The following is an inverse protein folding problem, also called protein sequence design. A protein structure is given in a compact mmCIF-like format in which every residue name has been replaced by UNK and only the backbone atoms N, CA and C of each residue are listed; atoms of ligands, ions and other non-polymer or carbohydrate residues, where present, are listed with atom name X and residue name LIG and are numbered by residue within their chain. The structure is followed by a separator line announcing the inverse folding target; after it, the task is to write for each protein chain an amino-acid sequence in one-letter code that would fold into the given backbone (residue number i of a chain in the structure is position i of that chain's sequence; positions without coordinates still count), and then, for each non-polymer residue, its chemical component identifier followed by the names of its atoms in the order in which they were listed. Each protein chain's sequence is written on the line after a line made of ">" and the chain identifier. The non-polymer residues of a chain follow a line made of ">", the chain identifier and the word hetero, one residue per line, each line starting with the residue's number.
data_IF_412770789730
#
_entry.id   IF_412770789730
#
_cell.length_a   1.000
_cell.length_b   1.000
_cell.length_c   1.000
_cell.angle_alpha   90.00
_cell.angle_beta   90.00
_cell.angle_gamma   90.00
#
_symmetry.space_group_name_H-M   'P 1'
#
loop_
_entity.id
_entity.type
_entity.pdbx_description
1 polymer ?
#
# COMPACT_ATOMS: atom_id res chain seq x y z
N UNK A 1 -0.71 17.39 15.96
CA UNK A 1 -1.40 16.45 16.89
C UNK A 1 -0.61 16.17 17.24
N UNK A 2 -0.74 15.47 19.00
CA UNK A 2 0.69 14.44 18.87
C UNK A 2 0.15 13.26 19.43
N UNK A 3 0.89 11.89 18.35
CA UNK A 3 0.39 10.44 18.32
C UNK A 3 1.13 10.19 19.68
N UNK A 4 0.70 8.94 20.36
CA UNK A 4 1.14 8.48 21.55
C UNK A 4 1.47 7.45 21.70
N UNK A 5 2.52 7.09 21.14
CA UNK A 5 3.15 5.68 20.72
C UNK A 5 2.61 4.60 22.12
N UNK A 6 1.89 4.86 23.63
CA UNK A 6 1.25 3.81 24.06
C UNK A 6 2.26 2.54 24.25
N UNK A 7 1.33 2.06 25.73
CA UNK A 7 1.62 0.91 26.40
C UNK A 7 1.01 0.10 25.77
N UNK A 8 1.62 -0.82 25.19
CA UNK A 8 0.96 -2.25 24.54
C UNK A 8 -0.10 -2.99 25.37
N UNK A 9 -0.95 -3.07 25.46
CA UNK A 9 -2.00 -4.23 26.25
C UNK A 9 -1.62 -5.59 26.09
N UNK A 10 -0.92 -6.39 27.48
CA UNK A 10 -0.32 -7.32 26.80
C UNK A 10 -1.49 -8.57 26.96
N UNK A 11 -2.02 -8.76 26.31
CA UNK A 11 -2.48 -9.44 26.38
C UNK A 11 -3.25 -10.14 24.94
N UNK A 12 -2.96 -9.63 23.83
CA UNK A 12 -3.13 -9.52 22.90
C UNK A 12 -2.49 -10.62 21.79
N UNK A 13 -3.37 -12.04 21.15
CA UNK A 13 -3.16 -13.06 20.62
C UNK A 13 -3.52 -12.73 19.19
N UNK A 14 -2.15 -12.52 18.42
CA UNK A 14 -2.38 -12.30 17.13
C UNK A 14 -3.54 -13.47 16.53
N UNK A 15 -4.74 -13.51 15.84
CA UNK A 15 -5.46 -13.84 15.16
C UNK A 15 -4.67 -14.55 13.46
N UNK A 16 -5.05 -15.37 13.49
CA UNK A 16 -4.14 -16.29 12.12
C UNK A 16 -4.65 -15.66 11.03
N UNK A 17 -4.02 -15.32 9.78
CA UNK A 17 -4.14 -14.90 8.43
C UNK A 17 -5.05 -15.68 8.02
N UNK A 18 -6.30 -15.18 6.93
CA UNK A 18 -6.65 -15.26 6.04
C UNK A 18 -5.83 -15.00 4.93
N UNK A 19 -5.31 -15.72 3.44
CA UNK A 19 -4.72 -14.94 2.80
C UNK A 19 -5.02 -14.04 1.84
N UNK A 20 -4.98 -13.03 1.78
CA UNK A 20 -5.52 -12.09 0.69
C UNK A 20 -4.54 -12.23 -0.40
N UNK A 21 -5.77 -12.63 -1.47
CA UNK A 21 -5.25 -12.53 -2.88
C UNK A 21 -5.69 -11.31 -3.69
N UNK A 22 -3.99 -10.92 -4.14
CA UNK A 22 -3.28 -9.88 -5.24
C UNK A 22 -5.10 -9.47 -6.01
N UNK A 23 -5.26 -8.08 -6.33
CA UNK A 23 -5.91 -8.54 -7.70
C UNK A 23 -5.36 -7.85 -8.90
N UNK A 24 -5.17 -8.46 -9.93
CA UNK A 24 -4.57 -7.89 -11.15
C UNK A 24 -5.14 -7.55 -12.05
N UNK A 25 -5.17 -6.40 -12.53
CA UNK A 25 -4.83 -5.36 -13.81
C UNK A 25 -6.46 -5.64 -14.38
N UNK A 26 -7.10 -4.12 -14.11
CA UNK A 26 -8.21 -4.23 -14.88
C UNK A 26 -8.50 -2.57 -15.56
N UNK A 27 -7.69 -2.23 -16.40
CA UNK A 27 -8.59 -1.47 -17.58
C UNK A 27 -8.63 -2.05 -18.66
N UNK A 28 -10.18 -2.41 -19.31
CA UNK A 28 -10.49 -2.32 -20.21
C UNK A 28 -11.83 -3.06 -20.93
N UNK A 29 -13.01 -2.73 -21.59
CA UNK A 29 -13.96 -3.17 -22.20
C UNK A 29 -15.15 -4.40 -22.06
N UNK A 30 -16.48 -3.33 -21.73
CA UNK A 30 -17.17 -3.68 -21.86
C UNK A 30 -18.31 -4.42 -21.26
N UNK A 31 -19.63 -4.33 -21.28
CA UNK A 31 -20.90 -4.09 -20.71
C UNK A 31 -21.74 -6.04 -21.05
N UNK A 32 -22.22 -6.20 -19.87
CA UNK A 32 -23.76 -7.21 -19.49
C UNK A 32 -24.07 -7.63 -18.27
N UNK A 33 -25.27 -7.87 -18.25
CA UNK A 33 -26.02 -7.40 -17.21
C UNK A 33 -26.64 -8.08 -15.55
N UNK A 34 -27.31 -8.10 -14.43
CA UNK A 34 -26.84 -8.55 -13.33
C UNK A 34 -28.13 -9.62 -13.11
N UNK A 35 -27.75 -10.84 -12.60
CA UNK A 35 -28.10 -11.29 -11.69
C UNK A 35 -28.39 -11.54 -10.10
N UNK A 36 -29.72 -11.71 -9.86
CA UNK A 36 -29.94 -11.44 -8.75
C UNK A 36 -29.38 -11.89 -7.23
N UNK A 37 -29.33 -11.00 -5.93
CA UNK A 37 -28.98 -11.31 -4.87
C UNK A 37 -30.35 -12.00 -3.73
N UNK A 38 -29.89 -13.30 -2.96
CA UNK A 38 -30.37 -13.64 -2.34
C UNK A 38 -31.13 -12.98 -0.74
N UNK A 39 -32.60 -13.76 -0.30
CA UNK A 39 -33.40 -12.67 0.22
C UNK A 39 -33.23 -12.74 1.75
N UNK A 40 -33.71 -11.47 1.96
CA UNK A 40 -33.91 -10.86 3.36
C UNK A 40 -34.80 -12.09 4.37
N UNK A 41 -34.60 -12.17 5.60
CA UNK A 41 -35.12 -13.00 6.93
C UNK A 41 -36.54 -12.29 7.38
N UNK A 42 -37.60 -13.42 7.69
CA UNK A 42 -38.64 -12.95 8.07
C UNK A 42 -39.41 -11.99 8.91
N UNK A 43 -40.48 -11.08 8.50
CA UNK A 43 -41.78 -10.83 9.61
C UNK A 43 -42.45 -11.24 10.51
N UNK A 44 -42.72 -10.97 11.50
CA UNK A 44 -44.47 -11.73 12.37
C UNK A 44 -45.51 -11.53 12.13
N UNK A 45 -46.45 -12.58 12.66
CA UNK A 45 -47.86 -13.17 12.26
C UNK A 45 -48.87 -12.23 12.25
N UNK A 46 -49.81 -11.99 10.96
CA UNK A 46 -51.34 -11.93 10.93
C UNK A 46 -52.07 -13.45 9.67
N UNK A 47 -53.23 -13.44 10.13
CA UNK A 47 -54.07 -14.84 10.78
C UNK A 47 -54.78 -15.22 9.64
N UNK A 48 -54.58 -17.16 10.00
CA UNK A 48 -55.60 -17.76 9.49
C UNK A 48 -56.70 -17.34 8.20
N UNK A 49 -56.34 -18.35 7.27
CA UNK A 49 -57.30 -18.82 6.11
C UNK A 49 -57.34 -20.14 5.95
N UNK A 50 -58.78 -21.16 5.90
CA UNK A 50 -58.15 -22.45 5.74
C UNK A 50 -58.43 -22.48 4.35
N UNK A 51 -58.27 -23.28 3.64
CA UNK A 51 -58.30 -23.68 2.10
C UNK A 51 -59.38 -24.37 2.17
N UNK A 52 -60.11 -24.62 0.57
CA UNK A 52 -61.17 -25.55 0.21
C UNK A 52 -60.62 -26.57 -0.66
N UNK A 53 -60.88 -27.79 -0.56
CA UNK A 53 -60.62 -29.39 -1.07
C UNK A 53 -59.91 -29.37 -2.52
N UNK A 54 -59.29 -30.38 -3.13
CA UNK A 54 -58.61 -30.55 -3.87
C UNK A 54 -59.83 -31.61 -4.75
N UNK A 55 -60.35 -31.28 -6.30
CA UNK A 55 -60.45 -32.41 -7.31
C UNK A 55 -59.80 -32.97 -7.72
N UNK A 56 -59.72 -34.43 -7.61
CA UNK A 56 -59.05 -35.55 -7.90
C UNK A 56 -58.75 -35.61 -9.66
N UNK A 57 -57.60 -36.34 -10.69
CA UNK A 57 -57.49 -36.84 -11.51
C UNK A 57 -58.52 -38.28 -11.60
N UNK A 58 -59.12 -38.50 -12.95
CA UNK A 58 -58.53 -39.46 -13.70
C UNK A 58 -58.63 -39.44 -15.37
N UNK A 59 -58.83 -40.28 -16.31
CA UNK A 59 -57.06 -41.32 -16.57
C UNK A 59 -56.78 -40.96 -18.12
N UNK A 60 -56.03 -41.48 -18.73
CA UNK A 60 -56.00 -42.66 -19.49
C UNK A 60 -55.46 -41.72 -20.79
N UNK A 61 -54.74 -42.05 -21.65
CA UNK A 61 -54.15 -43.20 -22.97
C UNK A 61 -52.60 -43.64 -23.01
N UNK A 62 -52.60 -44.95 -22.90
CA UNK A 62 -51.60 -45.48 -23.48
C UNK A 62 -51.23 -45.29 -24.95
N UNK A 63 -49.93 -46.07 -25.25
CA UNK A 63 -48.73 -46.69 -25.54
C UNK A 63 -47.89 -46.27 -26.47
N UNK A 64 -46.49 -46.51 -26.37
CA UNK A 64 -46.01 -47.95 -27.02
C UNK A 64 -44.28 -47.47 -26.53
N UNK A 65 -43.63 -48.90 -26.62
CA UNK A 65 -42.31 -49.06 -26.35
C UNK A 65 -41.67 -49.00 -27.83
N UNK A 66 -40.30 -48.88 -27.47
CA UNK A 66 -39.42 -50.31 -28.33
C UNK A 66 -37.92 -49.41 -28.17
N UNK A 67 -37.06 -49.93 -27.82
CA UNK A 67 -35.68 -50.88 -28.15
C UNK A 67 -34.72 -50.44 -28.60
N UNK A 68 -33.38 -50.83 -27.69
CA UNK A 68 -32.04 -50.55 -28.11
C UNK A 68 -31.49 -51.30 -29.09
N UNK A 69 -30.52 -50.94 -29.77
CA UNK A 69 -29.58 -51.59 -31.01
C UNK A 69 -28.37 -51.03 -30.81
N UNK A 70 -27.38 -52.30 -31.58
CA UNK A 70 -25.97 -52.17 -31.71
C UNK A 70 -25.33 -51.32 -32.58
N UNK A 71 -23.84 -50.98 -32.04
CA UNK A 71 -23.16 -50.44 -32.97
C UNK A 71 -22.45 -51.39 -33.90
N UNK A 72 -22.20 -50.46 -35.65
CA UNK A 72 -21.60 -50.61 -36.71
C UNK A 72 -21.02 -49.39 -37.69
N UNK A 73 -20.44 -48.79 -38.35
CA UNK A 73 -19.65 -50.10 -38.80
C UNK A 73 -18.50 -49.07 -39.92
N UNK A 74 -17.32 -48.81 -39.83
CA UNK A 74 -16.90 -48.01 -40.82
C UNK A 74 -16.87 -48.23 -42.32
N UNK A 75 -17.32 -47.54 -42.99
CA UNK A 75 -16.58 -47.60 -44.40
C UNK A 75 -15.93 -46.37 -44.98
N UNK A 76 -14.83 -46.74 -45.83
CA UNK A 76 -13.45 -45.54 -46.60
C UNK A 76 -14.48 -45.27 -47.86
N UNK A 77 -14.00 -43.75 -48.25
CA UNK A 77 -14.34 -43.49 -49.58
C UNK A 77 -13.33 -43.41 -50.01
N UNK A 78 -13.37 -43.24 -51.70
CA UNK A 78 -12.07 -42.83 -52.45
C UNK A 78 -11.61 -42.16 -52.53
N UNK A 79 -10.21 -42.24 -52.93
CA UNK A 79 -8.93 -41.19 -53.19
C UNK A 79 -9.43 -40.25 -54.23
N UNK A 80 -9.05 -38.77 -53.73
CA UNK A 80 -9.44 -37.13 -54.50
C UNK A 80 -8.30 -37.36 -55.32
N UNK A 81 -8.60 -37.16 -57.09
CA UNK A 81 -7.04 -36.88 -57.79
C UNK A 81 -6.61 -35.39 -57.28
N UNK A 82 -5.04 -35.60 -57.49
CA UNK A 82 -4.46 -34.66 -57.03
C UNK A 82 -4.05 -33.33 -58.51
N UNK A 83 -4.13 -32.39 -57.92
CA UNK A 83 -4.08 -31.40 -58.91
C UNK A 83 -2.35 -30.69 -58.60
N UNK A 84 -1.74 -30.70 -60.03
CA UNK A 84 -0.39 -30.61 -59.76
C UNK A 84 0.39 -29.18 -59.51
N UNK A 85 -0.58 -28.16 -59.21
CA UNK A 85 -0.49 -26.92 -59.17
C UNK A 85 -0.28 -26.09 -57.62
N UNK A 86 -1.35 -27.43 -56.92
CA UNK A 86 -0.90 -27.02 -55.41
C UNK A 86 0.54 -27.37 -54.90
N UNK A 87 1.50 -28.25 -55.74
CA UNK A 87 2.53 -28.79 -54.75
C UNK A 87 3.70 -27.80 -55.32
N UNK A 88 3.58 -26.71 -56.42
CA UNK A 88 4.68 -26.08 -56.54
C UNK A 88 4.04 -24.85 -55.24
N UNK A 89 3.43 -24.30 -55.68
CA UNK A 89 2.90 -23.37 -54.33
C UNK A 89 2.80 -23.29 -53.05
N UNK A 90 2.99 -24.71 -52.41
CA UNK A 90 3.36 -25.39 -51.34
C UNK A 90 4.51 -25.17 -50.87
N UNK A 91 5.26 -25.88 -52.39
CA UNK A 91 6.98 -25.84 -51.98
C UNK A 91 7.43 -24.23 -52.06
N UNK A 92 6.67 -23.44 -52.53
CA UNK A 92 7.76 -21.98 -52.46
C UNK A 92 6.87 -21.59 -51.25
N UNK A 93 6.01 -21.60 -50.67
CA UNK A 93 5.84 -21.40 -49.39
C UNK A 93 6.53 -22.08 -48.39
N UNK A 94 6.84 -23.02 -48.22
CA UNK A 94 8.33 -24.01 -47.48
C UNK A 94 9.21 -23.04 -47.32
N UNK A 95 10.08 -23.40 -48.55
CA UNK A 95 11.32 -22.44 -48.72
C UNK A 95 11.36 -21.03 -48.22
N UNK A 96 10.05 -20.61 -48.36
CA UNK A 96 10.53 -19.23 -48.02
C UNK A 96 10.10 -19.22 -46.15
N UNK A 97 9.39 -20.01 -45.68
CA UNK A 97 9.27 -20.48 -44.10
C UNK A 97 10.69 -20.54 -42.99
N UNK A 98 11.51 -21.71 -44.55
CA UNK A 98 12.41 -22.05 -43.67
C UNK A 98 13.88 -21.47 -44.03
N UNK A 99 13.58 -20.19 -44.72
CA UNK A 99 14.90 -19.47 -45.11
C UNK A 99 14.33 -17.97 -43.80
N UNK A 100 13.42 -17.89 -43.61
CA UNK A 100 13.07 -16.71 -42.08
C UNK A 100 13.01 -17.54 -41.32
N UNK A 101 13.13 -18.61 -40.95
CA UNK A 101 13.35 -19.67 -39.65
C UNK A 101 14.70 -19.84 -39.74
N UNK A 102 15.30 -19.80 -40.92
CA UNK A 102 17.03 -20.05 -40.82
C UNK A 102 17.45 -18.69 -40.54
N UNK A 103 17.04 -17.92 -41.08
CA UNK A 103 17.50 -16.05 -40.70
C UNK A 103 17.34 -15.70 -39.25
N UNK A 104 16.32 -16.17 -38.66
CA UNK A 104 15.78 -15.45 -37.05
C UNK A 104 16.75 -16.56 -36.73
N UNK A 105 17.31 -17.49 -37.08
CA UNK A 105 18.46 -18.76 -36.09
C UNK A 105 19.29 -17.73 -35.96
N UNK A 106 19.61 -17.68 -37.18
CA UNK A 106 21.17 -16.92 -37.51
C UNK A 106 21.16 -15.33 -36.58
N UNK A 107 20.31 -15.00 -36.34
CA UNK A 107 20.16 -13.92 -35.42
C UNK A 107 20.20 -14.30 -34.58
N UNK A 108 19.58 -15.04 -34.07
CA UNK A 108 19.26 -15.43 -32.79
C UNK A 108 20.85 -16.04 -32.11
N UNK A 109 21.76 -17.02 -33.18
CA UNK A 109 23.00 -17.10 -32.97
C UNK A 109 24.07 -16.76 -33.06
N UNK A 110 23.66 -15.38 -33.68
CA UNK A 110 24.47 -14.47 -34.17
C UNK A 110 24.41 -13.13 -33.27
N UNK A 111 23.34 -13.25 -31.93
CA UNK A 111 23.29 -12.93 -30.75
C UNK A 111 23.89 -12.79 -29.60
N UNK A 112 24.15 -14.32 -29.67
CA UNK A 112 24.96 -15.15 -28.94
C UNK A 112 26.42 -15.18 -28.75
N UNK A 113 27.31 -13.37 -28.52
CA UNK A 113 28.41 -13.51 -28.73
C UNK A 113 28.46 -12.29 -27.45
N UNK A 114 28.06 -11.62 -26.61
CA UNK A 114 28.40 -11.30 -25.54
C UNK A 114 27.87 -11.17 -24.16
N UNK A 115 28.49 -11.51 -23.08
CA UNK A 115 28.21 -11.85 -22.03
C UNK A 115 26.97 -11.42 -21.35
N UNK A 116 25.56 -11.57 -20.90
CA UNK A 116 24.75 -11.34 -19.75
C UNK A 116 25.66 -10.34 -19.59
N UNK A 117 25.58 -9.00 -19.56
CA UNK A 117 25.90 -8.03 -18.14
C UNK A 117 24.95 -8.08 -17.17
N UNK A 118 25.56 -8.38 -16.05
CA UNK A 118 24.16 -8.08 -14.90
C UNK A 118 24.19 -7.22 -14.89
N UNK A 119 22.94 -6.51 -15.35
CA UNK A 119 22.43 -5.00 -15.17
C UNK A 119 22.24 -5.03 -13.68
N UNK A 120 23.30 -4.42 -13.09
CA UNK A 120 23.07 -4.21 -11.75
C UNK A 120 21.69 -3.59 -12.00
N UNK A 121 20.73 -3.19 -10.79
CA UNK A 121 20.13 -1.81 -11.29
C UNK A 121 20.74 -0.32 -10.81
N UNK A 122 20.30 0.37 -11.57
CA UNK A 122 20.55 1.34 -11.53
C UNK A 122 19.83 2.15 -9.89
N UNK A 123 20.75 2.68 -9.41
CA UNK A 123 20.26 3.53 -8.23
C UNK A 123 20.35 5.03 -8.21
N UNK A 124 19.48 5.40 -7.63
CA UNK A 124 19.18 6.81 -7.77
C UNK A 124 19.96 7.28 -6.31
N UNK A 125 20.76 8.11 -6.34
CA UNK A 125 22.02 8.58 -5.58
C UNK A 125 21.10 10.07 -4.96
N UNK A 126 21.90 10.05 -3.48
CA UNK A 126 21.12 10.43 -2.93
C UNK A 126 22.44 11.90 -2.48
N UNK A 127 22.06 13.13 -3.34
CA UNK A 127 23.19 14.00 -3.25
C UNK A 127 23.13 15.16 -2.84
N UNK A 128 23.58 15.92 -2.59
CA UNK A 128 23.29 17.67 -2.22
C UNK A 128 22.03 17.75 -1.06
N UNK A 129 22.47 17.10 0.11
CA UNK A 129 21.83 16.71 0.80
C UNK A 129 21.61 18.34 1.82
N UNK A 130 21.00 18.93 1.82
CA UNK A 130 21.05 20.37 2.60
C UNK A 130 20.75 20.13 4.20
N UNK A 131 21.53 20.93 5.10
CA UNK A 131 21.45 20.92 6.81
C UNK A 131 19.83 20.99 6.96
N UNK A 132 19.96 19.76 8.20
CA UNK A 132 18.69 20.24 8.89
C UNK A 132 18.50 22.12 9.23
N UNK A 133 16.83 22.27 8.73
CA UNK A 133 16.61 23.86 8.53
C UNK A 133 15.39 23.80 10.11
N UNK A 134 16.81 24.44 10.89
CA UNK A 134 15.75 25.16 11.90
C UNK A 134 14.74 26.02 12.40
N UNK A 135 14.66 26.41 10.75
CA UNK A 135 13.33 28.10 10.58
C UNK A 135 13.60 27.68 9.56
N UNK A 136 12.60 26.71 9.34
CA UNK A 136 11.46 26.53 7.61
C UNK A 136 10.68 27.36 7.26
N UNK A 137 10.03 27.38 6.32
CA UNK A 137 9.37 28.72 5.27
C UNK A 137 8.33 28.10 5.70
N UNK A 138 6.98 28.82 5.91
CA UNK A 138 5.81 28.33 6.75
C UNK A 138 4.86 27.18 5.80
N UNK A 139 4.16 26.60 6.38
CA UNK A 139 3.66 25.63 6.16
C UNK A 139 2.29 25.78 5.18
N UNK A 140 2.22 25.23 3.93
CA UNK A 140 1.18 25.65 2.92
C UNK A 140 -0.12 25.81 3.77
N UNK A 141 -0.75 26.84 3.31
CA UNK A 141 -2.08 26.90 3.84
C UNK A 141 -3.28 26.88 2.97
N UNK A 142 -4.21 25.78 2.94
CA UNK A 142 -5.54 26.29 1.98
C UNK A 142 -6.08 27.48 2.23
N UNK A 143 -6.54 28.32 1.35
CA UNK A 143 -7.32 29.55 1.94
C UNK A 143 -8.85 29.85 1.43
N UNK A 144 -9.41 28.37 1.13
CA UNK A 144 -10.81 28.26 1.19
C UNK A 144 -11.12 26.82 1.17
N UNK A 145 -12.78 26.33 1.63
CA UNK A 145 -13.22 24.75 1.99
C UNK A 145 -12.81 23.87 0.71
N UNK A 146 -12.79 24.22 -0.79
CA UNK A 146 -12.54 23.74 -1.62
C UNK A 146 -11.11 23.42 -2.18
N UNK A 147 -10.24 24.13 -1.57
CA UNK A 147 -8.85 23.97 -1.42
C UNK A 147 -8.84 22.71 -0.28
N UNK A 148 -9.39 22.43 1.19
CA UNK A 148 -9.12 21.78 2.23
C UNK A 148 -9.74 20.52 1.24
N UNK A 149 -10.84 20.07 0.29
CA UNK A 149 -11.08 19.04 -0.06
C UNK A 149 -10.26 18.74 -1.38
N UNK A 150 -10.19 19.33 -1.99
CA UNK A 150 -8.61 19.47 -3.20
C UNK A 150 -7.23 18.95 -2.57
N UNK A 151 -7.27 19.66 -1.79
CA UNK A 151 -5.67 18.88 -0.99
C UNK A 151 -5.11 18.00 -0.52
N UNK A 152 -6.87 17.15 0.20
CA UNK A 152 -6.89 16.50 0.42
C UNK A 152 -6.62 14.97 0.09
N UNK A 153 -7.39 15.23 -1.90
CA UNK A 153 -8.20 13.84 -2.45
C UNK A 153 -7.67 13.88 -3.68
N UNK A 154 -7.18 15.27 -4.31
CA UNK A 154 -6.50 15.52 -5.43
C UNK A 154 -5.28 16.40 -5.44
N UNK A 155 -4.47 16.10 -4.69
CA UNK A 155 -3.39 16.51 -4.37
C UNK A 155 -2.59 16.36 -5.32
N UNK A 156 -1.43 17.01 -5.91
CA UNK A 156 -0.62 16.50 -7.07
C UNK A 156 0.38 15.77 -6.40
N UNK A 157 0.91 15.72 -5.16
CA UNK A 157 1.95 14.20 -4.91
C UNK A 157 1.14 13.46 -5.31
N UNK A 158 -0.28 12.79 -5.57
CA UNK A 158 0.11 11.57 -5.83
C UNK A 158 0.10 11.09 -7.00
N UNK A 159 0.43 11.90 -7.79
CA UNK A 159 0.94 12.09 -9.39
C UNK A 159 2.18 11.62 -9.62
N UNK A 160 2.96 11.46 -8.24
CA UNK A 160 4.38 11.32 -8.25
C UNK A 160 4.76 10.21 -7.77
N UNK A 161 6.07 9.69 -8.14
CA UNK A 161 6.35 7.86 -8.08
C UNK A 161 8.05 8.11 -6.82
N UNK A 162 7.96 8.08 -5.75
CA UNK A 162 9.62 7.68 -5.69
C UNK A 162 10.38 6.70 -6.11
N UNK A 163 11.39 7.19 -6.34
CA UNK A 163 12.82 6.81 -6.83
C UNK A 163 12.76 5.01 -6.25
N UNK A 164 13.05 4.35 -7.21
CA UNK A 164 13.06 2.76 -6.79
C UNK A 164 14.03 1.88 -7.82
N UNK A 165 15.61 1.52 -7.36
CA UNK A 165 15.93 1.71 -5.68
C UNK A 165 16.94 3.07 -5.60
N UNK A 166 16.59 3.04 -4.19
CA UNK A 166 17.73 4.30 -4.11
C UNK A 166 18.86 4.12 -3.15
N UNK A 167 19.63 4.55 -3.22
CA UNK A 167 21.13 4.18 -2.55
C UNK A 167 21.43 5.12 -1.43
N UNK A 168 20.72 5.02 0.21
CA UNK A 168 20.90 5.34 0.99
C UNK A 168 21.24 4.66 2.43
N UNK A 169 22.06 4.48 2.61
CA UNK A 169 21.95 3.00 3.65
C UNK A 169 22.36 4.01 4.99
N UNK A 170 21.78 3.53 5.96
CA UNK A 170 22.39 3.89 7.27
C UNK A 170 22.26 3.26 8.35
N UNK A 171 22.97 2.73 8.53
CA UNK A 171 23.60 1.83 9.68
C UNK A 171 22.65 1.60 10.89
N UNK A 172 22.76 0.52 10.89
CA UNK A 172 21.58 -0.05 11.86
C UNK A 172 21.84 0.51 13.48
N UNK A 173 21.15 0.93 14.66
CA UNK A 173 21.96 1.03 15.72
C UNK A 173 21.09 0.81 16.70
N UNK A 174 21.49 0.04 17.75
CA UNK A 174 20.53 -0.61 18.53
C UNK A 174 19.79 0.26 19.64
N UNK A 175 18.56 0.66 19.83
CA UNK A 175 18.40 1.97 20.43
C UNK A 175 18.36 1.29 21.97
N UNK A 176 18.61 0.77 22.28
CA UNK A 176 18.28 -0.16 23.69
C UNK A 176 19.64 0.16 24.32
N UNK A 177 20.35 0.44 23.64
CA UNK A 177 22.37 0.60 23.43
C UNK A 177 22.82 1.66 23.52
N UNK A 178 22.36 2.38 22.05
CA UNK A 178 22.87 3.93 22.21
C UNK A 178 22.01 4.66 23.34
N UNK A 179 23.40 5.74 23.14
CA UNK A 179 22.81 7.13 23.90
C UNK A 179 22.13 7.83 23.17
N UNK A 180 21.24 8.71 24.35
CA UNK A 180 20.65 9.62 23.58
C UNK A 180 21.26 10.42 22.16
N UNK A 181 22.56 11.00 22.40
CA UNK A 181 23.29 12.12 21.31
C UNK A 181 23.86 10.78 20.67
N UNK A 182 24.31 9.96 20.25
CA UNK A 182 24.26 8.87 18.94
C UNK A 182 23.11 8.52 18.24
N UNK A 183 21.68 8.07 19.15
CA UNK A 183 20.91 8.09 18.56
C UNK A 183 20.53 9.45 17.70
N UNK A 184 20.23 10.56 18.18
CA UNK A 184 20.06 11.42 17.68
C UNK A 184 20.75 12.31 16.34
N UNK A 185 22.38 11.70 15.98
CA UNK A 185 23.07 11.74 15.62
C UNK A 185 22.68 10.76 14.25
N UNK A 186 21.98 9.59 14.16
CA UNK A 186 21.50 8.67 13.29
C UNK A 186 20.57 8.95 12.60
N UNK A 187 19.64 9.40 13.58
CA UNK A 187 18.30 9.87 13.33
C UNK A 187 17.81 11.26 12.35
N UNK A 188 19.09 12.20 12.57
CA UNK A 188 19.61 12.91 11.97
C UNK A 188 20.39 12.62 10.39
N UNK A 189 21.04 11.62 10.77
CA UNK A 189 21.65 10.94 9.30
C UNK A 189 19.92 10.39 8.54
N UNK A 190 18.99 9.88 8.73
CA UNK A 190 17.74 9.40 8.80
C UNK A 190 17.27 10.12 8.00
N UNK A 191 17.18 11.24 8.16
CA UNK A 191 16.01 12.26 7.51
C UNK A 191 17.35 13.08 6.50
N UNK A 192 18.29 12.75 6.31
CA UNK A 192 18.83 12.76 4.87
C UNK A 192 18.51 11.86 3.75
N UNK A 193 18.51 10.62 4.09
CA UNK A 193 17.95 9.29 3.53
C UNK A 193 16.56 9.80 2.84
N UNK A 194 16.01 9.80 4.16
CA UNK A 194 14.18 10.01 3.87
C UNK A 194 14.24 11.22 2.86
N UNK A 195 15.06 12.55 3.05
CA UNK A 195 14.84 14.04 2.31
C UNK A 195 15.19 13.38 0.67
N UNK A 196 16.40 12.76 0.24
CA UNK A 196 16.59 12.23 -0.61
C UNK A 196 15.79 10.89 -1.60
N UNK A 197 14.66 10.86 -0.76
CA UNK A 197 13.39 9.75 -1.61
C UNK A 197 12.77 10.78 -2.06
N UNK A 198 12.14 11.65 -1.12
CA UNK A 198 10.86 12.64 -1.34
C UNK A 198 11.40 13.94 -1.96
N UNK A 199 12.58 14.14 -1.98
CA UNK A 199 13.01 15.74 -2.35
C UNK A 199 12.34 16.06 -3.94
N UNK A 200 12.53 15.01 -5.01
CA UNK A 200 11.93 14.92 -6.67
C UNK A 200 10.68 15.02 -6.46
N UNK A 201 9.95 14.09 -6.04
CA UNK A 201 8.22 13.66 -5.91
C UNK A 201 7.93 15.19 -5.14
N UNK A 202 8.16 16.07 -4.39
CA UNK A 202 8.12 16.83 -3.83
C UNK A 202 8.29 18.44 -4.51
N UNK A 203 8.86 19.00 -5.06
CA UNK A 203 9.28 19.82 -5.98
C UNK A 203 8.46 19.73 -7.15
N UNK A 204 8.19 18.34 -7.85
CA UNK A 204 7.47 18.12 -8.82
C UNK A 204 6.28 18.51 -8.70
N UNK A 205 5.95 18.24 -7.38
CA UNK A 205 4.22 18.64 -6.84
C UNK A 205 4.24 20.22 -6.81
N UNK A 206 5.50 20.77 -6.98
CA UNK A 206 4.95 22.52 -6.43
C UNK A 206 4.97 22.98 -5.17
N UNK A 207 5.40 21.81 -4.59
CA UNK A 207 5.82 22.32 -2.58
C UNK A 207 7.29 22.37 -2.62
N UNK A 208 8.05 22.71 -1.60
CA UNK A 208 9.30 22.77 -0.88
C UNK A 208 9.45 21.54 -0.20
N UNK A 209 10.86 21.08 -0.15
CA UNK A 209 10.98 20.06 1.44
C UNK A 209 12.43 20.40 1.52
N UNK A 210 11.93 21.38 2.86
CA UNK A 210 13.22 21.19 3.92
C UNK A 210 13.60 20.18 4.58
N UNK A 211 14.82 20.16 5.45
CA UNK A 211 15.07 19.36 5.77
C UNK A 211 14.41 19.00 6.86
N UNK A 212 14.14 18.05 7.64
CA UNK A 212 13.44 18.34 9.14
C UNK A 212 14.77 17.84 10.19
N UNK A 213 14.92 18.69 11.25
CA UNK A 213 15.50 18.43 12.15
C UNK A 213 15.00 17.00 13.03
N UNK A 214 16.06 16.69 13.89
CA UNK A 214 15.72 15.46 14.78
C UNK A 214 16.05 16.23 16.06
N UNK A 215 15.51 16.00 17.03
CA UNK A 215 16.06 16.19 18.51
C UNK A 215 15.13 14.89 19.37
N UNK A 216 16.20 14.21 19.82
CA UNK A 216 16.20 13.00 20.94
C UNK A 216 16.62 13.60 22.15
N UNK A 217 15.12 12.78 22.95
CA UNK A 217 15.10 13.94 24.32
C UNK A 217 14.62 12.18 25.44
N UNK A 218 15.27 12.44 26.68
CA UNK A 218 15.10 11.31 27.67
C UNK A 218 14.22 11.80 28.84
N UNK A 219 13.59 13.34 28.83
CA UNK A 219 12.63 13.80 30.20
C UNK A 219 11.69 14.77 29.32
N UNK A 220 10.39 14.71 29.87
CA UNK A 220 9.42 15.47 29.43
C UNK A 220 10.20 17.06 29.02
N UNK A 221 9.72 17.37 27.96
CA UNK A 221 10.17 18.65 26.88
C UNK A 221 8.45 19.36 26.82
N UNK A 222 9.26 20.61 26.19
CA UNK A 222 8.12 21.29 26.13
C UNK A 222 8.45 21.95 24.46
N UNK A 223 7.71 21.88 23.68
CA UNK A 223 8.00 22.18 22.30
C UNK A 223 6.76 23.28 21.95
N UNK A 224 6.98 24.00 20.70
CA UNK A 224 5.80 24.43 20.13
C UNK A 224 4.80 23.77 19.72
N UNK A 225 4.95 22.84 19.98
CA UNK A 225 3.23 22.36 19.93
C UNK A 225 2.61 21.50 21.03
N UNK A 226 3.43 21.80 22.44
CA UNK A 226 3.29 21.77 23.83
C UNK A 226 4.11 20.94 24.14
N UNK A 227 3.66 20.98 25.55
CA UNK A 227 4.23 19.71 26.57
C UNK A 227 4.41 18.13 26.37
N UNK A 228 5.31 17.45 26.53
CA UNK A 228 5.44 16.05 26.01
C UNK A 228 6.11 15.21 26.53
N UNK A 229 5.75 14.29 26.62
CA UNK A 229 5.83 12.96 27.76
C UNK A 229 6.92 11.93 26.44
N UNK A 230 7.64 11.60 27.81
CA UNK A 230 8.62 10.67 26.98
C UNK A 230 7.71 9.17 26.23
N UNK A 231 8.91 7.89 26.09
CA UNK A 231 7.77 6.86 25.29
C UNK A 231 7.21 7.60 24.11
N UNK A 232 7.45 8.52 23.86
CA UNK A 232 7.00 9.23 22.39
C UNK A 232 8.06 9.88 20.65
N UNK A 233 6.90 9.20 19.78
CA UNK A 233 7.77 10.25 18.29
C UNK A 233 6.59 10.93 17.80
N UNK A 234 6.84 12.27 17.76
CA UNK A 234 5.95 13.17 16.73
C UNK A 234 6.92 14.06 16.07
N UNK A 235 5.82 14.69 14.80
CA UNK A 235 6.47 15.78 14.17
C UNK A 235 5.67 16.98 14.20
N UNK A 236 6.32 17.95 14.65
CA UNK A 236 5.91 18.75 15.53
C UNK A 236 5.63 20.21 13.98
N UNK A 237 4.67 20.39 13.59
CA UNK A 237 4.10 21.53 12.66
C UNK A 237 4.29 22.76 12.82
N UNK A 238 4.58 23.32 14.24
CA UNK A 238 4.45 24.55 14.14
C UNK A 238 5.97 25.06 14.25
N UNK A 239 7.03 23.97 14.18
CA UNK A 239 8.35 24.30 14.01
C UNK A 239 8.98 23.59 12.61
N UNK A 240 8.28 22.24 12.55
CA UNK A 240 8.56 21.66 11.24
C UNK A 240 9.84 20.45 11.88
N UNK A 241 9.65 20.14 13.50
CA UNK A 241 10.62 19.05 13.73
C UNK A 241 10.14 18.04 14.56
N UNK A 242 10.76 17.13 14.06
CA UNK A 242 10.71 15.51 14.35
C UNK A 242 11.28 15.48 15.96
N UNK A 243 10.47 15.53 17.21
CA UNK A 243 11.15 14.64 18.19
C UNK A 243 11.15 13.82 18.86
N UNK A 244 11.92 12.80 19.17
CA UNK A 244 11.54 11.02 19.05
C UNK A 244 12.40 10.84 20.64
N UNK A 245 11.74 10.52 21.67
CA UNK A 245 12.03 9.79 22.68
C UNK A 245 13.15 8.78 22.94
N UNK A 246 13.84 9.28 23.45
CA UNK A 246 15.31 7.90 23.79
C UNK A 246 14.29 6.33 24.13
N UNK A 247 13.59 6.73 24.89
CA UNK A 247 13.40 5.39 25.76
C UNK A 247 12.01 4.56 24.76
N UNK A 248 11.47 5.24 23.63
CA UNK A 248 10.65 4.76 22.90
C UNK A 248 10.37 2.90 23.03
N UNK A 249 11.37 2.61 22.88
CA UNK A 249 11.91 0.99 22.34
C UNK A 249 11.14 0.17 23.89
N UNK A 250 11.04 1.04 24.90
CA UNK A 250 9.85 0.49 26.33
C UNK A 250 8.43 0.20 25.43
N UNK A 251 7.88 0.70 24.67
CA UNK A 251 6.57 0.99 24.49
C UNK A 251 6.65 -0.17 23.17
N UNK A 252 7.48 -0.67 22.59
CA UNK A 252 7.46 -1.58 21.55
C UNK A 252 7.18 -2.84 22.46
N UNK A 253 6.65 -3.94 21.72
CA UNK A 253 7.26 -5.35 21.81
C UNK A 253 8.34 -5.52 21.97
N UNK A 254 8.56 -6.38 23.11
CA UNK A 254 10.04 -7.12 23.50
C UNK A 254 11.10 -7.75 22.62
N UNK A 255 10.23 -8.64 22.08
CA UNK A 255 10.85 -9.00 20.98
C UNK A 255 11.24 -8.03 19.68
N UNK A 256 10.84 -7.21 19.18
CA UNK A 256 10.97 -6.31 18.32
C UNK A 256 11.96 -4.55 19.02
N UNK A 257 11.90 -4.37 19.97
CA UNK A 257 12.79 -3.71 20.68
C UNK A 257 14.43 -3.29 19.61
N UNK A 258 14.66 -4.34 20.08
CA UNK A 258 16.41 -4.19 19.22
C UNK A 258 16.57 -5.03 17.68
N UNK A 259 15.01 -4.78 17.09
CA UNK A 259 15.15 -5.24 15.79
C UNK A 259 15.87 -4.15 14.44
N UNK A 260 16.45 -4.69 13.66
CA UNK A 260 16.53 -3.90 12.77
C UNK A 260 15.43 -3.19 11.55
N UNK A 261 15.53 -1.98 11.32
CA UNK A 261 14.18 -1.17 10.65
C UNK A 261 13.34 -0.82 11.44
N UNK A 262 12.90 -1.07 12.60
CA UNK A 262 11.53 -0.47 13.90
C UNK A 262 11.91 0.70 14.25
N UNK A 263 12.91 1.24 14.50
CA UNK A 263 13.28 2.65 14.71
C UNK A 263 12.90 3.80 13.16
N UNK A 264 13.61 3.03 12.31
CA UNK A 264 13.60 3.66 10.70
C UNK A 264 12.02 3.76 10.33
N UNK A 265 11.14 2.86 10.94
CA UNK A 265 10.12 3.06 10.24
C UNK A 265 9.26 3.77 11.28
N UNK A 266 9.57 4.08 12.34
CA UNK A 266 8.90 5.16 13.17
C UNK A 266 9.28 6.12 12.74
N UNK A 267 10.62 6.38 12.59
CA UNK A 267 11.05 7.86 11.78
C UNK A 267 10.57 8.20 10.49
N UNK A 268 10.02 7.09 9.94
CA UNK A 268 9.78 7.09 8.17
C UNK A 268 8.20 7.51 8.70
N UNK A 269 7.30 7.42 9.30
CA UNK A 269 6.02 7.50 9.64
C UNK A 269 5.77 9.07 10.41
N UNK A 270 6.69 9.91 11.23
CA UNK A 270 6.64 10.80 11.47
C UNK A 270 7.52 12.15 10.30
N UNK A 271 8.27 11.60 9.53
CA UNK A 271 8.52 12.39 8.13
C UNK A 271 7.37 12.11 7.08
N UNK A 272 6.70 11.02 6.99
CA UNK A 272 5.18 11.17 6.48
C UNK A 272 4.33 12.17 7.27
N UNK A 273 4.37 12.66 8.20
CA UNK A 273 3.53 13.74 8.71
C UNK A 273 4.51 15.23 8.49
N UNK A 274 5.89 15.03 8.05
CA UNK A 274 6.66 16.25 7.53
C UNK A 274 6.18 16.61 6.25
N UNK A 275 5.94 15.41 5.45
CA UNK A 275 5.17 15.54 4.00
C UNK A 275 4.09 16.04 4.15
N UNK A 276 2.72 15.70 4.72
CA UNK A 276 1.85 16.08 4.55
C UNK A 276 1.70 17.41 4.82
N UNK A 277 2.51 18.34 6.08
CA UNK A 277 2.75 19.34 6.27
C UNK A 277 3.06 20.48 5.13
N UNK A 278 4.44 19.93 4.47
CA UNK A 278 4.58 20.32 3.46
C UNK A 278 3.96 20.22 1.70
N UNK A 279 3.19 19.35 2.10
CA UNK A 279 2.10 19.46 0.81
C UNK A 279 1.06 20.10 1.02
N UNK A 280 0.87 20.77 2.16
CA UNK A 280 -0.33 21.51 2.79
C UNK A 280 -1.68 19.86 2.97
N UNK A 281 -1.60 19.07 3.14
CA UNK A 281 -2.49 17.75 3.63
C UNK A 281 -3.06 17.74 4.69
N UNK A 282 -1.59 18.07 5.66
CA UNK A 282 -1.92 18.45 7.30
C UNK A 282 -2.87 19.45 7.53
N UNK A 283 -2.50 20.60 7.30
CA UNK A 283 -3.84 21.71 6.98
C UNK A 283 -5.23 21.53 6.98
N UNK A 284 -4.95 21.04 5.33
CA UNK A 284 -6.12 20.67 4.68
C UNK A 284 -7.14 19.86 5.71
N UNK A 285 -6.85 18.69 6.01
CA UNK A 285 -7.32 17.85 6.66
C UNK A 285 -7.63 18.48 8.71
N UNK A 286 -6.77 19.42 8.80
CA UNK A 286 -7.12 20.04 10.53
C UNK A 286 -8.25 21.23 10.02
N UNK A 287 -8.29 21.61 8.81
CA UNK A 287 -9.43 22.56 8.63
C UNK A 287 -10.61 21.74 8.30
N UNK A 288 -10.76 19.99 7.62
CA UNK A 288 -11.92 19.04 7.28
C UNK A 288 -12.27 19.06 9.10
N UNK A 289 -11.55 18.87 9.82
CA UNK A 289 -11.83 18.38 11.23
C UNK A 289 -12.61 18.98 11.77
N UNK A 290 -12.25 20.53 11.95
CA UNK A 290 -12.84 21.78 12.50
C UNK A 290 -14.21 22.28 12.08
N UNK A 291 -14.30 21.92 11.10
CA UNK A 291 -16.12 22.04 10.50
C UNK A 291 -16.40 20.26 10.55
N UNK A 292 -16.49 19.73 11.19
CA UNK A 292 -16.76 18.05 11.34
C UNK A 292 -17.66 18.10 12.75
N UNK A 293 -18.74 16.96 12.41
CA UNK A 293 -18.35 16.03 13.91
C UNK A 293 -17.87 15.11 14.35
N UNK A 294 -17.67 14.98 15.36
CA UNK A 294 -16.62 14.15 16.33
C UNK A 294 -16.20 13.25 15.37
N UNK A 295 -17.07 12.19 14.81
CA UNK A 295 -16.71 10.55 14.34
C UNK A 295 -16.05 10.90 12.99
N UNK A 296 -16.56 12.04 12.06
CA UNK A 296 -15.74 12.54 10.74
C UNK A 296 -14.36 13.09 11.22
N UNK A 297 -14.20 13.81 12.20
CA UNK A 297 -13.16 14.42 12.68
C UNK A 297 -11.96 12.83 12.88
N UNK A 298 -12.59 12.29 13.53
CA UNK A 298 -11.66 10.64 13.84
C UNK A 298 -11.28 9.89 12.81
N UNK A 299 -12.10 10.18 11.75
CA UNK A 299 -11.92 9.43 10.39
C UNK A 299 -10.83 9.90 10.03
N UNK A 300 -11.21 11.38 9.61
CA UNK A 300 -9.78 12.24 9.15
C UNK A 300 -8.49 12.24 9.90
N UNK A 301 -8.42 12.41 10.94
CA UNK A 301 -7.14 11.44 12.05
C UNK A 301 -7.16 10.18 11.17
N UNK A 302 -7.56 9.30 11.24
CA UNK A 302 -7.49 7.51 10.73
C UNK A 302 -6.69 8.01 9.56
N UNK A 303 -7.35 8.55 8.96
CA UNK A 303 -6.80 8.91 7.13
C UNK A 303 -5.38 9.81 7.25
N UNK A 304 -5.28 10.54 7.79
CA UNK A 304 -3.74 11.26 7.86
C UNK A 304 -2.82 9.98 8.63
N UNK A 305 -3.04 9.43 9.46
CA UNK A 305 -2.07 8.32 9.88
C UNK A 305 -2.40 7.31 9.19
N UNK A 306 -3.09 6.29 8.75
CA UNK A 306 -2.45 5.32 7.43
C UNK A 306 -1.83 6.41 6.28
N UNK A 307 -1.97 7.45 5.83
CA UNK A 307 -1.42 7.63 4.94
C UNK A 307 0.31 8.06 5.06
N UNK A 308 0.50 8.39 6.47
CA UNK A 308 1.95 8.66 7.11
C UNK A 308 2.22 6.68 7.20
N UNK A 309 1.77 6.02 7.64
CA UNK A 309 2.00 4.84 7.49
C UNK A 309 2.50 4.07 5.67
N UNK A 310 1.47 4.04 5.33
CA UNK A 310 1.97 4.27 3.29
C UNK A 310 3.28 4.89 3.02
N UNK A 311 3.30 6.32 3.14
CA UNK A 311 4.82 6.99 2.99
C UNK A 311 6.08 6.28 3.41
N UNK A 312 5.71 6.06 5.01
CA UNK A 312 7.43 4.83 5.58
C UNK A 312 7.29 3.78 4.79
N UNK A 313 6.10 2.89 4.44
CA UNK A 313 6.38 2.18 2.83
C UNK A 313 6.89 2.11 1.83
N UNK A 314 6.40 3.53 1.58
CA UNK A 314 6.82 3.91 0.03
C UNK A 314 8.66 4.35 0.05
N UNK A 315 9.28 4.59 1.64
CA UNK A 315 10.27 4.94 1.56
C UNK A 315 11.25 3.90 1.72
N UNK A 316 10.49 2.35 2.25
CA UNK A 316 10.98 1.23 2.67
C UNK A 316 11.05 0.89 1.47
N UNK A 317 10.33 0.74 0.41
CA UNK A 317 10.04 0.27 -0.98
C UNK A 317 11.41 1.07 -1.57
N UNK A 318 11.37 1.86 -1.33
CA UNK A 318 12.68 2.87 -2.03
C UNK A 318 13.90 2.34 -1.61
N UNK A 319 14.44 2.41 -1.07
CA UNK A 319 15.78 1.77 -0.05
C UNK A 319 16.28 0.57 0.30
N UNK A 320 14.82 -0.39 0.74
CA UNK A 320 14.89 -1.68 0.81
C UNK A 320 15.85 -2.82 0.00
N UNK A 321 16.20 -2.87 -1.25
CA UNK A 321 17.09 -3.11 -2.35
C UNK A 321 18.62 -2.85 -1.47
N UNK A 322 18.92 -1.43 -1.52
CA UNK A 322 20.42 -1.05 -1.28
C UNK A 322 20.71 -1.50 0.08
N UNK A 323 19.75 -1.64 1.28
CA UNK A 323 19.86 -2.03 2.71
C UNK A 323 19.81 -2.96 2.94
N UNK A 324 19.58 -4.01 1.84
CA UNK A 324 18.99 -5.67 2.09
C UNK A 324 18.17 -5.78 3.07
N UNK A 325 17.14 -4.77 3.04
CA UNK A 325 15.66 -5.30 3.55
C UNK A 325 15.58 -7.10 3.67
N UNK A 326 15.14 -7.75 4.52
CA UNK A 326 14.79 -9.18 4.73
C UNK A 326 13.49 -9.24 4.68
N UNK A 327 12.85 -10.67 4.32
CA UNK A 327 11.48 -10.87 4.25
C UNK A 327 11.06 -10.85 5.78
N UNK A 328 12.05 -10.85 6.53
CA UNK A 328 12.12 -10.95 8.45
C UNK A 328 11.86 -9.32 8.57
N UNK A 329 12.21 -8.52 8.70
CA UNK A 329 11.92 -7.14 8.50
C UNK A 329 11.14 -6.32 8.07
N UNK A 330 10.58 -6.96 6.94
CA UNK A 330 9.45 -6.58 6.24
C UNK A 330 7.98 -6.70 7.46
N UNK A 331 7.94 -8.35 8.05
CA UNK A 331 7.43 -8.86 8.95
C UNK A 331 7.30 -8.12 10.02
N UNK A 332 8.58 -8.16 10.98
CA UNK A 332 8.81 -7.00 12.00
C UNK A 332 8.16 -5.68 12.01
N UNK A 333 8.24 -4.80 10.70
CA UNK A 333 7.70 -3.95 10.54
C UNK A 333 6.35 -3.59 10.40
N UNK A 334 5.09 -4.74 10.24
CA UNK A 334 3.52 -4.91 9.94
C UNK A 334 3.63 -5.35 11.64
N UNK A 335 4.30 -5.69 12.10
CA UNK A 335 4.04 -6.04 13.23
C UNK A 335 4.02 -4.64 14.55
N UNK A 336 4.71 -3.83 14.20
CA UNK A 336 5.32 -2.83 14.34
C UNK A 336 3.90 -1.95 14.19
N UNK A 337 3.50 -1.52 12.92
CA UNK A 337 2.32 -0.93 12.33
C UNK A 337 1.07 -1.06 12.95
N UNK A 338 0.97 -2.73 13.28
CA UNK A 338 -0.21 -3.38 13.87
C UNK A 338 -0.13 -3.01 15.36
N UNK A 339 0.45 -2.94 16.10
CA UNK A 339 0.75 -3.00 17.25
C UNK A 339 0.72 -1.31 18.15
N UNK A 340 0.70 -0.28 17.23
CA UNK A 340 0.44 1.26 17.30
C UNK A 340 -1.28 1.32 17.05
N UNK A 341 -2.06 0.64 16.44
CA UNK A 341 -3.34 0.37 15.93
C UNK A 341 -3.93 -0.15 17.24
N UNK A 342 -5.26 -0.10 17.37
CA UNK A 342 -6.39 -0.74 17.86
C UNK A 342 -6.51 -2.48 17.15
N UNK A 343 -6.52 -3.65 18.25
CA UNK A 343 -7.50 -4.57 17.65
C UNK A 343 -8.52 -4.90 17.74
N UNK A 344 -9.49 -3.91 18.18
CA UNK A 344 -10.83 -3.85 18.37
C UNK A 344 -11.27 -2.34 18.65
N UNK A 345 -11.01 -1.55 17.51
CA UNK A 345 -10.96 -0.21 17.64
C UNK A 345 -12.60 0.11 17.61
N UNK A 346 -13.19 1.03 18.50
CA UNK A 346 -14.13 1.55 18.98
C UNK A 346 -14.10 2.81 17.94
N UNK A 347 -15.30 3.44 17.99
CA UNK A 347 -15.34 4.98 17.22
C UNK A 347 -14.34 5.94 17.29
N UNK A 348 -13.94 5.83 18.88
CA UNK A 348 -13.16 6.95 19.14
C UNK A 348 -11.69 6.79 18.70
N UNK A 349 -11.33 5.42 18.58
CA UNK A 349 -9.90 5.46 18.25
C UNK A 349 -9.31 6.26 17.59
N UNK A 350 -8.36 7.21 17.38
CA UNK A 350 -7.85 8.19 16.41
C UNK A 350 -6.84 7.21 15.55
N UNK A 351 -6.24 6.25 15.75
CA UNK A 351 -5.01 5.41 15.22
C UNK A 351 -5.64 4.55 14.40
N UNK A 352 -6.70 4.13 14.00
CA UNK A 352 -7.45 2.76 13.26
C UNK A 352 -6.75 1.75 13.48
N UNK A 353 -7.65 0.81 13.05
CA UNK A 353 -7.67 -0.70 12.91
C UNK A 353 -6.43 -1.39 12.89
N UNK A 354 -5.77 -1.81 14.28
CA UNK A 354 -4.03 -2.30 13.41
C UNK A 354 -3.82 -3.03 11.86
N UNK A 355 -5.26 -4.06 11.88
CA UNK A 355 -4.97 -4.45 10.39
C UNK A 355 -5.11 -3.34 9.24
N UNK A 356 -5.35 -2.32 9.58
CA UNK A 356 -6.02 -0.69 8.38
C UNK A 356 -4.73 -0.22 8.61
N UNK A 357 -4.08 -0.33 9.61
CA UNK A 357 -2.44 0.39 9.53
C UNK A 357 -1.17 -1.01 8.81
N UNK A 358 -1.80 -2.25 9.22
CA UNK A 358 -0.40 -3.23 8.65
C UNK A 358 -0.88 -3.10 7.13
N UNK A 359 -1.89 -3.14 6.76
CA UNK A 359 -2.28 -3.11 5.32
C UNK A 359 -1.88 -1.73 4.54
N UNK A 360 -1.66 -0.60 5.34
CA UNK A 360 -1.20 0.72 4.56
C UNK A 360 0.11 0.75 4.39
N UNK A 361 0.66 0.59 5.21
CA UNK A 361 2.35 0.17 5.69
C UNK A 361 2.69 -0.39 4.09
N UNK A 362 2.24 -2.25 4.44
CA UNK A 362 2.31 -2.65 2.93
C UNK A 362 2.09 -2.45 2.31
N UNK A 363 1.12 -1.89 1.55
CA UNK A 363 0.47 -1.16 0.56
C UNK A 363 1.60 -0.07 -0.37
N UNK A 364 2.05 0.28 0.63
CA UNK A 364 3.52 1.40 0.74
C UNK A 364 4.80 1.05 0.14
N UNK A 365 4.99 -0.19 1.06
CA UNK A 365 5.79 -1.14 0.63
C UNK A 365 6.28 -2.07 -0.92
N UNK A 366 5.11 -2.39 -1.35
CA UNK A 366 4.44 -3.21 -2.65
C UNK A 366 4.54 -1.61 -3.95
N UNK A 367 4.69 -0.73 -3.42
CA UNK A 367 4.47 0.73 -5.07
C UNK A 367 5.61 1.40 -4.52
N UNK A 368 5.84 1.88 -5.67
CA UNK A 368 6.86 3.39 -6.11
C UNK A 368 5.65 4.57 -6.13
N UNK A 369 4.42 4.29 -6.33
CA UNK A 369 3.00 5.15 -7.11
C UNK A 369 3.15 6.12 -5.74
N UNK A 370 2.78 7.38 -5.47
CA UNK A 370 2.49 7.93 -4.70
C UNK A 370 0.77 7.84 -4.07
N UNK A 371 0.01 8.24 -5.13
CA UNK A 371 -1.40 7.98 -4.90
C UNK A 371 -1.90 6.63 -4.20
N UNK A 372 -0.83 5.08 -4.85
CA UNK A 372 -1.41 4.17 -3.72
C UNK A 372 -1.47 4.75 -2.32
N UNK A 373 -1.07 5.54 -1.57
CA UNK A 373 -1.33 6.07 -0.19
C UNK A 373 -1.88 7.26 -0.27
N UNK A 374 -3.47 7.63 -0.98
CA UNK A 374 -4.10 8.35 -1.29
C UNK A 374 -5.63 8.03 -0.18
N UNK A 375 -5.50 7.93 1.36
CA UNK A 375 -6.46 7.25 2.16
C UNK A 375 -7.84 8.08 2.07
N UNK A 376 -7.81 9.13 1.24
CA UNK A 376 -8.90 10.40 1.39
C UNK A 376 -10.07 10.05 0.69
N UNK A 377 -9.31 8.98 -0.61
CA UNK A 377 -10.38 8.44 -1.10
C UNK A 377 -10.93 7.36 -1.13
N UNK A 378 -10.17 6.76 -0.49
CA UNK A 378 -10.31 5.01 0.04
C UNK A 378 -11.90 5.08 1.09
N UNK A 379 -12.49 3.51 0.82
CA UNK A 379 -13.74 3.05 1.58
C UNK A 379 -13.36 3.63 2.95
N UNK A 380 -14.67 3.81 3.95
CA UNK A 380 -13.95 3.68 5.57
C UNK A 380 -13.62 2.53 5.78
N UNK A 381 -14.69 1.27 5.69
CA UNK A 381 -13.88 0.16 6.08
C UNK A 381 -12.61 -0.10 5.79
N UNK A 382 -11.81 0.61 5.18
CA UNK A 382 -9.90 0.15 4.49
C UNK A 382 -9.27 1.57 5.51
N UNK A 383 -10.41 2.71 6.22
CA UNK A 383 -9.89 3.45 7.00
C UNK A 383 -9.79 3.57 8.59
N UNK A 384 -10.75 2.39 8.80
CA UNK A 384 -11.43 2.20 10.43
C UNK A 384 -10.50 1.46 11.09
#
# INVERSE_FOLDING_TARGET
>A
MTQNWGVPNQSQQWPSQPGWNRPPNAWTGSVQPPGQYPPAPPTPPQPNYQPPPAPGTPPGASSQQVTYGPPGGYYPTPPAKKNPLLAVLGGGAFVLIAMFFGMALINYLSAGGSGNPSTEPTYHQVENVPAPDFNPPALPKPTNVDQLRSWTKDNPIYQQSTPVPTNCVVPHQDPTTATAAELETRLNKLTACLWGVWEKPVIASGFELPRTPVTVYSQTITTPCGKIETHNAYYCSADQHVYFAHDIFEVLPATLRAKPWIVDYVMAHEFGHHLQGRTGIMNATDGLQANSAKLLAIEYNRRMELQADCFSGLWINSVGQASQLSAADVEDIKKIAAAVGSAEPDPEDNHGASSSRMAWVTAGMGSSQVGTCNSYVAPANEVR
#
